data_IF_985708596031
#
_entry.id   IF_985708596031
#
_cell.length_a   1.000
_cell.length_b   1.000
_cell.length_c   1.000
_cell.angle_alpha   90.00
_cell.angle_beta   90.00
_cell.angle_gamma   90.00
#
_symmetry.space_group_name_H-M   'P 1'
#
loop_
_entity.id
_entity.type
_entity.pdbx_description
1 polymer ?
#
# COMPACT_ATOMS: atom_id res chain seq x y z
N UNK A 1 -25.51 -7.75 -10.64
CA UNK A 1 -24.71 -8.53 -10.97
C UNK A 1 -23.74 -9.18 -11.90
N UNK A 2 -22.51 -9.16 -11.90
CA UNK A 2 -21.98 -9.01 -12.79
C UNK A 2 -21.67 -10.54 -13.29
N UNK A 3 -21.93 -10.95 -14.14
CA UNK A 3 -21.61 -11.96 -14.97
C UNK A 3 -20.92 -13.36 -14.62
N UNK A 4 -20.91 -14.10 -13.70
CA UNK A 4 -19.13 -14.84 -14.02
C UNK A 4 -19.33 -15.80 -14.66
N UNK A 5 -17.85 -15.51 -15.56
CA UNK A 5 -18.10 -16.74 -16.61
C UNK A 5 -16.92 -17.90 -16.51
N UNK A 6 -16.49 -18.15 -15.43
CA UNK A 6 -16.17 -19.35 -14.46
C UNK A 6 -17.29 -20.70 -14.82
N UNK A 7 -18.06 -20.62 -14.61
CA UNK A 7 -19.05 -22.01 -14.95
C UNK A 7 -19.13 -22.06 -16.39
N UNK A 8 -19.37 -20.82 -17.22
CA UNK A 8 -19.22 -21.06 -18.46
C UNK A 8 -18.54 -21.68 -19.29
N UNK A 9 -17.45 -20.99 -18.89
CA UNK A 9 -16.10 -21.65 -19.53
C UNK A 9 -15.48 -23.24 -18.80
N UNK A 10 -15.43 -23.39 -18.13
CA UNK A 10 -15.57 -24.76 -17.74
C UNK A 10 -16.91 -25.47 -18.18
N UNK A 11 -18.03 -25.24 -18.59
CA UNK A 11 -18.92 -26.03 -19.22
C UNK A 11 -18.27 -26.01 -20.74
N UNK A 12 -17.62 -25.59 -21.41
CA UNK A 12 -16.95 -25.38 -22.56
C UNK A 12 -15.67 -26.26 -22.10
N UNK A 13 -14.89 -26.17 -21.47
CA UNK A 13 -13.33 -27.00 -20.92
C UNK A 13 -13.82 -28.30 -21.18
N UNK A 14 -14.98 -29.01 -20.62
CA UNK A 14 -15.48 -30.26 -20.80
C UNK A 14 -16.50 -30.70 -21.47
N UNK A 15 -16.55 -29.90 -22.26
CA UNK A 15 -17.60 -30.14 -23.26
C UNK A 15 -17.57 -31.42 -24.58
N UNK A 16 -15.95 -31.70 -24.80
CA UNK A 16 -15.59 -32.34 -25.20
C UNK A 16 -15.35 -32.24 -26.76
N UNK A 17 -15.46 -30.85 -26.98
CA UNK A 17 -14.96 -30.64 -28.43
C UNK A 17 -13.48 -30.67 -28.96
N UNK A 18 -13.07 -30.44 -30.35
CA UNK A 18 -12.15 -30.68 -30.79
C UNK A 18 -11.39 -29.60 -30.56
N UNK A 19 -10.04 -29.86 -30.24
CA UNK A 19 -9.13 -28.82 -29.70
C UNK A 19 -9.20 -27.12 -30.84
N UNK A 20 -9.18 -27.03 -31.89
CA UNK A 20 -9.13 -25.59 -32.71
C UNK A 20 -10.78 -25.04 -31.90
N UNK A 21 -11.72 -25.91 -32.32
CA UNK A 21 -13.00 -25.46 -31.66
C UNK A 21 -13.02 -24.79 -30.22
N UNK A 22 -12.18 -25.28 -29.25
CA UNK A 22 -12.16 -25.20 -28.13
C UNK A 22 -11.66 -23.94 -28.05
N UNK A 23 -10.51 -23.77 -28.21
CA UNK A 23 -9.36 -23.02 -28.66
C UNK A 23 -10.37 -21.74 -29.17
N UNK A 24 -11.31 -21.81 -30.28
CA UNK A 24 -11.71 -20.63 -30.94
C UNK A 24 -12.95 -20.18 -29.98
N UNK A 25 -13.25 -20.75 -29.36
CA UNK A 25 -14.70 -20.58 -27.64
C UNK A 25 -13.93 -19.94 -26.77
N UNK A 26 -12.54 -20.50 -26.27
CA UNK A 26 -11.95 -19.64 -25.20
C UNK A 26 -11.59 -18.57 -25.58
N UNK A 27 -10.95 -18.22 -26.80
CA UNK A 27 -10.56 -16.47 -27.22
C UNK A 27 -11.78 -14.98 -26.98
N UNK A 28 -13.46 -15.93 -27.13
CA UNK A 28 -14.04 -14.73 -27.06
C UNK A 28 -14.23 -14.28 -25.29
N UNK A 29 -13.44 -14.92 -24.40
CA UNK A 29 -13.36 -14.66 -22.55
C UNK A 29 -11.68 -13.98 -22.83
N UNK A 30 -12.35 -13.01 -21.82
CA UNK A 30 -10.79 -12.67 -21.24
C UNK A 30 -10.03 -13.45 -20.93
N UNK A 31 -8.52 -12.99 -20.34
CA UNK A 31 -7.70 -14.02 -19.96
C UNK A 31 -7.98 -13.84 -18.21
N UNK A 32 -8.42 -12.70 -17.38
CA UNK A 32 -8.73 -13.27 -16.21
C UNK A 32 -10.01 -13.55 -15.84
N UNK A 33 -10.84 -14.10 -16.79
CA UNK A 33 -11.89 -15.08 -16.70
C UNK A 33 -11.52 -16.71 -16.95
N UNK A 34 -10.49 -16.87 -18.00
CA UNK A 34 -9.72 -17.86 -17.91
C UNK A 34 -8.64 -18.27 -16.49
N UNK A 35 -7.56 -17.12 -16.28
CA UNK A 35 -6.88 -16.69 -14.97
C UNK A 35 -8.04 -17.67 -13.38
N UNK A 36 -9.24 -17.12 -13.83
CA UNK A 36 -9.99 -17.19 -12.48
C UNK A 36 -10.69 -18.75 -12.82
N UNK A 37 -10.87 -19.25 -14.04
CA UNK A 37 -11.46 -20.98 -14.22
C UNK A 37 -10.22 -21.43 -14.03
N UNK A 38 -9.10 -21.65 -14.24
CA UNK A 38 -8.07 -22.43 -13.98
C UNK A 38 -7.40 -23.09 -12.17
N UNK A 39 -8.44 -22.15 -11.27
CA UNK A 39 -8.24 -22.54 -9.77
C UNK A 39 -9.20 -23.92 -9.45
N UNK A 40 -10.38 -24.01 -10.27
CA UNK A 40 -10.96 -24.98 -10.85
C UNK A 40 -10.89 -26.17 -11.39
N UNK A 41 -10.10 -26.22 -12.32
CA UNK A 41 -9.07 -27.09 -12.63
C UNK A 41 -8.42 -28.42 -12.31
N UNK A 42 -8.55 -29.09 -12.46
CA UNK A 42 -7.11 -30.31 -12.19
C UNK A 42 -6.33 -29.97 -13.16
N UNK A 43 -4.89 -30.20 -11.90
CA UNK A 43 -3.52 -30.50 -13.03
C UNK A 43 -3.79 -30.89 -13.99
N UNK A 44 -3.67 -32.37 -14.87
CA UNK A 44 -4.07 -32.81 -15.92
C UNK A 44 -5.28 -32.07 -17.15
N UNK A 45 -6.35 -31.32 -16.85
CA UNK A 45 -7.26 -30.43 -17.28
C UNK A 45 -6.23 -29.08 -17.57
N UNK A 46 -5.03 -28.59 -16.84
CA UNK A 46 -4.63 -27.42 -16.78
C UNK A 46 -3.57 -27.87 -18.18
N UNK A 47 -2.79 -28.54 -17.96
CA UNK A 47 -1.75 -28.92 -19.24
C UNK A 47 -2.47 -29.56 -20.42
N UNK A 48 -3.65 -30.56 -20.55
CA UNK A 48 -4.57 -30.26 -21.56
C UNK A 48 -4.70 -28.71 -22.31
N UNK A 49 -5.11 -28.15 -21.14
CA UNK A 49 -5.65 -26.63 -21.84
C UNK A 49 -4.63 -25.39 -22.21
N UNK A 50 -3.24 -25.53 -21.53
CA UNK A 50 -2.22 -25.18 -22.14
C UNK A 50 -1.61 -25.61 -23.39
N UNK A 51 -1.82 -27.09 -23.81
CA UNK A 51 -1.32 -26.96 -24.95
C UNK A 51 -2.58 -26.85 -26.03
N UNK A 52 -3.58 -26.44 -25.99
CA UNK A 52 -4.89 -26.08 -26.58
C UNK A 52 -4.34 -24.35 -26.84
N UNK A 53 -4.15 -23.52 -26.13
CA UNK A 53 -4.44 -22.22 -26.17
C UNK A 53 -2.62 -21.28 -26.66
N UNK A 54 -1.90 -22.52 -26.49
CA UNK A 54 -0.88 -22.08 -27.21
C UNK A 54 0.20 -21.08 -25.77
N UNK A 55 1.68 -20.39 -25.86
CA UNK A 55 2.53 -20.42 -25.11
C UNK A 55 1.92 -18.81 -25.25
N UNK A 56 1.74 -18.17 -26.12
CA UNK A 56 1.43 -16.69 -25.78
C UNK A 56 0.15 -16.14 -25.05
N UNK A 57 -1.08 -17.18 -25.28
CA UNK A 57 -2.09 -16.95 -24.45
C UNK A 57 -2.09 -17.49 -22.99
N UNK A 58 -1.38 -18.35 -22.60
CA UNK A 58 -0.66 -19.08 -21.35
C UNK A 58 0.10 -17.83 -20.58
N UNK A 59 0.76 -17.12 -21.47
CA UNK A 59 1.53 -16.35 -20.64
C UNK A 59 0.56 -14.77 -20.35
N UNK A 60 -0.28 -14.56 -20.81
CA UNK A 60 -1.37 -13.31 -20.67
C UNK A 60 -2.01 -14.25 -20.20
N UNK A 61 -2.58 -14.85 -19.58
CA UNK A 61 -3.27 -15.72 -18.73
C UNK A 61 -2.71 -15.53 -16.95
N UNK A 62 -1.40 -16.32 -17.43
CA UNK A 62 -0.73 -15.77 -16.01
C UNK A 62 -0.34 -14.58 -15.57
N UNK A 63 -0.26 -13.80 -16.19
CA UNK A 63 -0.30 -12.36 -15.76
C UNK A 63 -1.34 -11.99 -14.30
N UNK A 64 -2.75 -12.63 -14.77
CA UNK A 64 -3.96 -12.32 -14.19
C UNK A 64 -3.88 -13.67 -13.03
N UNK A 65 -2.63 -14.18 -12.59
CA UNK A 65 -2.84 -14.93 -11.17
C UNK A 65 -2.14 -14.37 -10.18
N UNK A 66 -2.62 -14.65 -9.04
CA UNK A 66 -2.18 -13.75 -7.30
C UNK A 66 -0.69 -14.89 -7.07
N UNK A 67 -0.43 -15.89 -8.09
CA UNK A 67 0.78 -16.55 -7.25
C UNK A 67 0.84 -17.35 -8.96
N UNK A 68 1.52 -17.69 -9.50
CA UNK A 68 2.24 -18.33 -10.84
C UNK A 68 2.88 -19.37 -10.30
N UNK A 69 3.11 -19.65 -9.06
CA UNK A 69 4.31 -21.08 -8.66
C UNK A 69 3.57 -22.11 -8.99
N UNK A 70 2.29 -22.64 -8.91
CA UNK A 70 1.82 -23.91 -8.08
C UNK A 70 1.35 -24.37 -9.96
N UNK A 71 1.09 -23.41 -10.90
CA UNK A 71 0.79 -23.55 -12.64
C UNK A 71 1.95 -23.63 -13.33
N UNK A 72 3.49 -22.91 -13.07
CA UNK A 72 4.46 -22.93 -13.62
C UNK A 72 5.27 -24.58 -13.11
N UNK A 73 5.06 -24.78 -11.91
CA UNK A 73 5.76 -25.82 -12.07
C UNK A 73 5.21 -27.04 -12.59
N UNK A 74 3.61 -26.68 -12.76
CA UNK A 74 3.06 -28.13 -13.48
C UNK A 74 3.86 -28.15 -15.11
N UNK A 75 4.17 -26.94 -15.40
CA UNK A 75 4.88 -27.26 -17.00
C UNK A 75 6.09 -28.06 -16.45
N UNK A 76 6.76 -28.35 -17.62
CA UNK A 76 8.44 -28.83 -17.88
C UNK A 76 8.99 -27.47 -18.17
N UNK A 77 10.27 -27.24 -17.33
CA UNK A 77 10.96 -26.45 -17.00
C UNK A 77 11.04 -25.47 -19.17
N UNK A 78 11.24 -26.27 -19.83
CA UNK A 78 11.34 -25.78 -21.11
C UNK A 78 10.12 -24.77 -21.51
N UNK A 79 9.18 -25.46 -21.21
CA UNK A 79 8.17 -24.78 -21.54
C UNK A 79 7.66 -23.40 -20.48
N UNK A 80 7.62 -23.89 -19.24
CA UNK A 80 7.68 -22.43 -18.49
C UNK A 80 8.79 -21.78 -18.75
N UNK A 81 9.78 -21.63 -19.50
CA UNK A 81 10.90 -20.85 -19.67
C UNK A 81 10.15 -19.93 -20.77
N UNK A 82 9.30 -21.07 -22.08
CA UNK A 82 8.86 -19.95 -22.85
C UNK A 82 7.66 -19.37 -22.54
N UNK A 83 6.87 -19.66 -21.28
CA UNK A 83 5.89 -18.64 -21.37
C UNK A 83 6.34 -17.68 -19.89
N UNK A 84 7.25 -17.78 -19.58
CA UNK A 84 8.15 -16.46 -19.10
C UNK A 84 8.17 -15.50 -20.32
N UNK A 85 9.57 -15.75 -20.87
CA UNK A 85 9.97 -15.12 -22.14
C UNK A 85 8.71 -14.04 -23.07
N UNK A 86 7.14 -14.86 -23.03
CA UNK A 86 6.36 -14.22 -23.31
C UNK A 86 5.49 -13.49 -22.52
N UNK A 87 5.67 -13.40 -21.40
CA UNK A 87 5.60 -12.29 -20.51
C UNK A 87 6.09 -10.95 -20.50
N UNK A 88 5.05 -9.60 -20.21
CA UNK A 88 5.32 -8.84 -19.88
C UNK A 88 7.34 -8.73 -18.43
N UNK A 89 8.09 -7.96 -19.25
CA UNK A 89 9.14 -8.14 -18.42
C UNK A 89 9.20 -8.06 -16.34
N UNK A 90 8.22 -7.17 -16.29
CA UNK A 90 7.98 -6.79 -14.59
C UNK A 90 7.27 -8.38 -14.48
N UNK A 91 6.06 -8.58 -14.85
CA UNK A 91 5.17 -9.80 -14.78
C UNK A 91 5.97 -10.88 -14.61
N UNK A 92 7.08 -11.47 -15.67
CA UNK A 92 8.07 -11.89 -16.10
C UNK A 92 8.70 -12.62 -14.52
N UNK A 93 9.61 -11.37 -13.68
CA UNK A 93 10.02 -11.39 -12.86
C UNK A 93 9.52 -11.97 -11.27
N UNK A 94 8.13 -11.31 -11.14
CA UNK A 94 7.75 -11.97 -10.23
C UNK A 94 7.10 -13.26 -10.10
N UNK A 95 7.00 -13.40 -11.17
CA UNK A 95 6.93 -15.00 -11.38
C UNK A 95 7.85 -16.00 -11.32
N UNK A 96 8.72 -15.24 -11.54
CA UNK A 96 10.28 -16.13 -11.05
C UNK A 96 10.74 -15.80 -9.16
N UNK A 97 10.59 -14.53 -8.85
CA UNK A 97 10.69 -13.95 -7.69
C UNK A 97 9.65 -15.39 -6.69
N UNK A 98 8.08 -15.70 -6.82
CA UNK A 98 7.75 -16.33 -6.16
C UNK A 98 8.22 -17.91 -6.19
N UNK A 99 8.85 -18.46 -7.08
CA UNK A 99 9.65 -19.59 -7.23
C UNK A 99 10.86 -20.16 -6.32
N UNK A 100 10.81 -21.01 -5.80
CA UNK A 100 12.22 -21.79 -5.06
C UNK A 100 13.67 -21.43 -5.69
N UNK A 101 14.83 -21.33 -5.53
CA UNK A 101 15.91 -21.12 -6.15
C UNK A 101 16.42 -22.28 -6.78
N UNK A 102 15.69 -23.28 -6.78
CA UNK A 102 16.08 -24.50 -7.68
C UNK A 102 15.88 -24.54 -9.35
N UNK A 103 14.05 -24.33 -9.03
CA UNK A 103 13.22 -24.64 -9.67
C UNK A 103 13.15 -22.80 -10.84
N UNK A 104 13.68 -21.64 -10.29
CA UNK A 104 14.06 -20.33 -10.92
C UNK A 104 15.02 -20.17 -11.66
N UNK A 105 16.59 -21.37 -11.01
CA UNK A 105 17.34 -21.15 -11.71
C UNK A 105 17.68 -22.38 -13.16
N UNK A 106 16.50 -23.29 -13.14
CA UNK A 106 16.32 -24.46 -14.00
C UNK A 106 15.35 -23.26 -15.39
N UNK A 107 14.68 -22.71 -14.79
CA UNK A 107 14.13 -22.15 -15.82
C UNK A 107 14.85 -21.01 -16.29
N UNK A 108 15.28 -20.20 -15.67
CA UNK A 108 16.20 -19.03 -16.11
C UNK A 108 17.38 -19.34 -17.12
N UNK A 109 17.89 -20.70 -16.92
CA UNK A 109 18.86 -20.98 -17.99
C UNK A 109 18.64 -21.28 -18.65
N UNK A 110 17.35 -21.39 -19.09
CA UNK A 110 16.51 -22.30 -20.13
C UNK A 110 15.97 -20.97 -21.08
N UNK A 111 15.76 -19.72 -20.60
CA UNK A 111 15.24 -18.50 -21.36
C UNK A 111 16.08 -17.94 -22.30
N UNK A 112 15.48 -17.29 -23.35
CA UNK A 112 16.49 -16.69 -24.49
C UNK A 112 16.87 -15.69 -24.38
N UNK A 113 18.29 -15.17 -24.68
CA UNK A 113 18.93 -14.04 -24.55
C UNK A 113 18.23 -12.61 -23.73
N UNK A 114 17.49 -12.33 -24.59
CA UNK A 114 16.91 -10.96 -24.47
C UNK A 114 16.46 -11.11 -23.14
N UNK A 115 15.19 -11.68 -23.17
CA UNK A 115 14.65 -12.09 -21.54
C UNK A 115 15.24 -12.22 -20.20
N UNK A 116 17.01 -12.59 -20.93
CA UNK A 116 17.75 -13.18 -19.43
C UNK A 116 18.72 -11.39 -19.50
N UNK A 117 18.49 -10.88 -19.70
CA UNK A 117 19.41 -9.48 -19.90
C UNK A 117 18.28 -8.24 -19.37
N UNK A 118 17.35 -8.63 -19.76
CA UNK A 118 15.75 -7.65 -19.24
C UNK A 118 15.60 -8.31 -17.70
N UNK A 119 15.82 -9.59 -17.55
CA UNK A 119 15.56 -10.15 -15.70
C UNK A 119 16.52 -9.98 -15.24
N UNK A 120 17.62 -9.89 -15.65
CA UNK A 120 18.69 -9.39 -15.31
C UNK A 120 19.26 -7.94 -14.16
N UNK A 121 18.68 -6.71 -15.59
CA UNK A 121 18.18 -5.47 -15.18
C UNK A 121 17.32 -5.46 -14.08
N UNK A 122 15.98 -5.88 -14.22
CA UNK A 122 15.17 -5.68 -13.58
C UNK A 122 15.20 -6.61 -11.80
N UNK A 123 15.90 -7.63 -11.78
CA UNK A 123 16.29 -8.16 -10.29
C UNK A 123 17.71 -7.47 -10.19
N UNK A 124 18.33 -6.62 -10.58
CA UNK A 124 19.42 -5.36 -9.67
C UNK A 124 19.25 -4.54 -9.41
N UNK A 125 17.60 -3.58 -9.47
CA UNK A 125 17.00 -3.06 -8.32
C UNK A 125 16.21 -3.80 -7.49
N UNK A 126 16.08 -2.58 -6.40
CA UNK A 126 15.42 -2.84 -4.89
C UNK A 126 14.33 -3.10 -5.45
N UNK A 127 13.30 -4.43 -4.31
CA UNK A 127 11.76 -4.38 -4.55
C UNK A 127 11.36 -3.08 -4.36
N UNK A 128 11.63 -1.83 -3.49
CA UNK A 128 11.59 -0.34 -3.70
C UNK A 128 11.54 0.75 -4.35
N UNK A 129 12.52 -0.29 -5.28
CA UNK A 129 12.95 1.02 -6.29
C UNK A 129 12.02 0.57 -7.73
N UNK A 130 11.45 1.81 -8.12
CA UNK A 130 10.65 2.26 -9.79
C UNK A 130 11.36 1.03 -10.91
N UNK A 131 12.59 0.79 -10.78
CA UNK A 131 13.36 -0.23 -11.80
C UNK A 131 12.90 -1.33 -11.72
N UNK A 132 12.21 -2.16 -10.31
CA UNK A 132 11.71 -3.02 -10.54
C UNK A 132 10.32 -3.40 -11.15
N UNK A 133 9.70 -2.61 -11.01
CA UNK A 133 8.21 -2.56 -11.82
C UNK A 133 8.06 -2.07 -12.74
N UNK A 134 9.37 -2.02 -13.51
CA UNK A 134 9.23 -1.19 -14.88
C UNK A 134 8.85 -2.45 -15.93
N UNK A 135 8.20 -2.50 -16.94
CA UNK A 135 8.05 -3.19 -18.07
C UNK A 135 9.39 -2.64 -19.34
N UNK A 136 9.69 -3.45 -20.35
CA UNK A 136 11.22 -3.32 -21.52
C UNK A 136 10.32 -3.32 -22.74
N UNK A 137 8.51 -3.55 -22.69
CA UNK A 137 7.78 -3.55 -23.34
C UNK A 137 6.86 -2.48 -24.00
N UNK A 138 8.02 -1.66 -25.08
CA UNK A 138 7.50 -0.38 -24.90
C UNK A 138 7.82 -0.51 -26.70
N UNK A 139 7.24 1.04 -27.00
CA UNK A 139 7.78 1.48 -28.06
C UNK A 139 9.02 2.59 -28.35
N UNK A 140 9.65 3.18 -28.92
CA UNK A 140 10.81 4.18 -29.18
C UNK A 140 11.53 4.33 -30.59
N UNK A 141 11.11 5.52 -30.96
CA UNK A 141 11.47 6.35 -31.95
C UNK A 141 12.49 7.17 -32.20
N UNK A 142 13.42 7.85 -33.15
CA UNK A 142 14.08 9.00 -32.95
C UNK A 142 13.40 10.06 -33.73
N UNK A 143 14.00 11.54 -32.53
CA UNK A 143 13.54 12.84 -32.96
C UNK A 143 13.99 13.14 -34.46
N UNK A 144 14.82 12.49 -35.08
CA UNK A 144 15.22 12.82 -36.50
C UNK A 144 14.80 12.36 -37.99
N UNK A 145 13.56 11.27 -37.35
CA UNK A 145 12.64 10.27 -38.00
C UNK A 145 11.56 11.16 -38.91
N UNK A 146 11.38 11.32 -40.44
CA UNK A 146 9.68 11.84 -40.23
C UNK A 146 8.77 11.17 -40.17
N UNK A 147 7.58 11.25 -40.15
CA UNK A 147 6.00 10.75 -39.57
C UNK A 147 5.93 9.35 -40.46
N UNK A 148 6.15 9.25 -41.90
CA UNK A 148 6.36 8.44 -42.25
C UNK A 148 7.11 7.03 -41.95
N UNK A 149 8.46 7.48 -41.28
CA UNK A 149 9.48 6.63 -40.93
C UNK A 149 9.02 6.24 -39.70
N UNK A 150 8.76 6.95 -38.40
CA UNK A 150 8.27 6.74 -37.22
C UNK A 150 7.04 5.69 -37.05
N UNK A 151 5.99 6.21 -38.31
CA UNK A 151 4.72 5.13 -38.50
C UNK A 151 5.93 3.73 -38.84
N UNK A 152 6.24 3.75 -40.16
CA UNK A 152 6.90 2.16 -40.34
C UNK A 152 8.30 1.97 -39.17
N UNK A 153 8.47 2.21 -38.15
CA UNK A 153 8.77 1.61 -37.11
C UNK A 153 8.31 1.51 -36.00
N UNK A 154 7.24 2.17 -35.92
CA UNK A 154 5.93 1.38 -34.83
C UNK A 154 5.46 0.32 -35.15
N UNK A 155 4.79 0.21 -36.57
CA UNK A 155 4.36 -1.41 -37.06
C UNK A 155 5.68 -1.98 -37.32
N UNK A 156 7.40 -2.01 -37.00
CA UNK A 156 8.16 -3.18 -37.09
C UNK A 156 7.93 -3.62 -35.78
N UNK A 157 7.87 -2.17 -34.35
CA UNK A 157 7.82 -3.03 -33.22
C UNK A 157 6.73 -3.50 -32.08
N UNK A 158 5.67 -2.78 -33.14
CA UNK A 158 4.16 -3.86 -32.71
C UNK A 158 3.88 -4.58 -33.07
N UNK A 159 4.93 -5.56 -33.49
CA UNK A 159 4.83 -6.97 -33.61
C UNK A 159 5.40 -8.05 -32.41
N UNK A 160 6.44 -7.31 -31.56
CA UNK A 160 6.93 -8.09 -30.49
C UNK A 160 6.19 -6.64 -28.77
N UNK A 161 5.76 -6.15 -29.39
CA UNK A 161 5.63 -4.61 -28.56
C UNK A 161 4.39 -4.13 -28.16
N UNK A 162 3.18 -5.20 -26.95
CA UNK A 162 1.91 -4.68 -26.76
C UNK A 162 1.65 -3.00 -26.56
N UNK A 163 2.57 -2.51 -25.68
CA UNK A 163 2.16 -0.95 -25.02
C UNK A 163 2.71 0.16 -26.02
N UNK A 164 1.47 0.11 -27.59
CA UNK A 164 1.94 0.81 -28.31
C UNK A 164 1.05 2.45 -28.28
N UNK A 165 0.06 2.81 -27.48
CA UNK A 165 -0.24 3.86 -26.91
C UNK A 165 0.27 5.32 -26.90
N UNK A 166 1.55 5.06 -26.55
CA UNK A 166 2.79 5.73 -26.31
C UNK A 166 3.82 5.58 -27.21
N UNK A 167 4.04 6.72 -27.63
CA UNK A 167 5.53 6.50 -28.24
C UNK A 167 6.46 7.76 -27.50
N UNK A 168 8.12 6.57 -27.18
CA UNK A 168 8.74 7.54 -26.52
C UNK A 168 9.54 7.77 -27.51
N UNK A 169 10.16 9.16 -27.66
CA UNK A 169 11.35 9.66 -28.35
C UNK A 169 12.33 10.03 -27.93
N UNK A 170 13.82 9.25 -28.32
CA UNK A 170 15.24 9.59 -28.16
C UNK A 170 15.43 10.19 -29.28
N UNK A 171 17.10 11.15 -28.79
CA UNK A 171 17.74 11.45 -29.21
C UNK A 171 18.88 10.95 -30.15
N UNK A 172 19.77 11.05 -30.92
CA UNK A 172 20.78 10.57 -31.38
C UNK A 172 21.86 9.48 -30.39
N UNK A 173 22.10 10.10 -29.20
CA UNK A 173 22.39 9.39 -28.06
C UNK A 173 21.92 8.45 -27.08
N UNK A 174 20.33 8.47 -27.55
CA UNK A 174 19.49 7.55 -26.36
C UNK A 174 18.43 8.06 -25.58
N UNK A 175 19.41 9.31 -25.57
CA UNK A 175 18.64 9.78 -24.03
C UNK A 175 17.05 10.44 -24.71
N UNK A 176 16.12 10.40 -23.79
CA UNK A 176 14.92 10.61 -23.42
C UNK A 176 14.64 11.98 -24.07
N UNK A 177 13.47 12.18 -25.31
CA UNK A 177 13.76 13.53 -25.30
C UNK A 177 12.18 14.02 -25.48
N UNK A 178 11.47 13.29 -25.40
CA UNK A 178 9.63 13.22 -25.74
C UNK A 178 9.00 11.99 -25.60
N UNK A 179 8.01 12.42 -25.88
CA UNK A 179 6.85 11.27 -26.31
C UNK A 179 5.57 11.66 -27.39
N UNK A 180 5.45 10.85 -27.88
CA UNK A 180 3.94 10.78 -28.90
C UNK A 180 2.53 10.17 -28.41
N UNK A 181 1.88 10.94 -28.13
CA UNK A 181 0.29 9.65 -28.40
C UNK A 181 0.09 8.94 -29.70
N UNK A 182 0.13 8.20 -30.04
CA UNK A 182 -0.04 6.93 -31.27
C UNK A 182 -1.34 7.69 -32.00
N UNK A 183 -2.63 8.35 -31.23
CA UNK A 183 -3.66 8.92 -31.86
C UNK A 183 -3.07 10.12 -32.63
N UNK A 184 -2.45 10.76 -32.26
CA UNK A 184 -1.61 11.60 -32.97
C UNK A 184 -0.59 11.73 -34.22
N UNK A 185 -0.08 10.26 -34.36
CA UNK A 185 1.12 9.78 -35.31
C UNK A 185 -0.04 9.55 -36.39
N UNK A 186 -0.99 8.73 -36.02
CA UNK A 186 -2.14 8.60 -36.95
C UNK A 186 -2.75 9.21 -37.90
N UNK A 187 -3.31 10.64 -37.32
CA UNK A 187 -3.97 11.28 -37.98
C UNK A 187 -2.73 12.45 -38.38
N UNK A 188 -1.59 12.70 -38.42
CA UNK A 188 -0.73 13.28 -38.58
C UNK A 188 -0.66 13.40 -40.23
N UNK A 189 -0.36 14.21 -40.76
CA UNK A 189 -0.30 14.46 -42.24
C UNK A 189 1.72 14.03 -42.75
N UNK A 190 1.86 13.32 -43.66
CA UNK A 190 3.25 13.27 -43.76
C UNK A 190 3.91 13.79 -44.56
N UNK A 191 3.17 15.69 -44.67
CA UNK A 191 4.42 16.76 -44.72
C UNK A 191 4.86 17.40 -43.21
N UNK A 192 4.02 16.91 -42.49
CA UNK A 192 3.96 17.81 -40.99
C UNK A 192 5.61 17.21 -40.13
N UNK A 193 6.43 17.89 -39.52
CA UNK A 193 7.23 17.66 -38.82
C UNK A 193 6.99 16.68 -37.65
N UNK A 194 7.38 15.99 -37.22
CA UNK A 194 7.63 15.05 -36.39
C UNK A 194 7.69 15.37 -35.16
N UNK A 195 8.74 16.57 -35.03
CA UNK A 195 9.13 17.72 -33.69
C UNK A 195 7.66 18.08 -33.27
N UNK A 196 6.92 18.99 -34.27
CA UNK A 196 5.36 19.08 -34.09
C UNK A 196 4.56 18.22 -33.12
N UNK A 197 4.55 16.89 -33.09
CA UNK A 197 4.05 15.75 -32.59
C UNK A 197 4.56 15.98 -30.76
N UNK A 198 5.63 16.21 -31.09
CA UNK A 198 6.61 15.64 -29.51
C UNK A 198 6.13 16.68 -28.48
N UNK A 199 5.34 16.10 -27.21
CA UNK A 199 5.43 16.38 -26.47
C UNK A 199 6.92 16.69 -25.20
N UNK A 200 7.73 17.38 -25.15
CA UNK A 200 8.95 17.32 -24.57
C UNK A 200 8.95 17.44 -23.20
N UNK A 201 7.81 17.89 -22.69
CA UNK A 201 7.42 18.19 -21.12
C UNK A 201 6.42 17.07 -20.58
N UNK A 202 6.85 15.85 -21.37
CA UNK A 202 6.35 14.48 -20.85
C UNK A 202 6.85 13.92 -19.84
N UNK A 203 5.91 13.64 -18.39
CA UNK A 203 6.77 13.18 -17.32
C UNK A 203 7.40 12.02 -17.19
N UNK A 204 8.61 12.01 -16.40
CA UNK A 204 8.94 10.58 -16.27
C UNK A 204 9.39 10.43 -14.84
N UNK A 205 9.81 9.15 -14.69
CA UNK A 205 10.57 8.82 -13.37
C UNK A 205 11.96 8.37 -13.68
N UNK A 206 12.51 8.26 -12.64
CA UNK A 206 14.17 7.16 -12.35
C UNK A 206 14.23 5.72 -11.56
N UNK A 207 15.10 5.22 -12.64
CA UNK A 207 15.03 3.68 -12.50
C UNK A 207 15.02 3.39 -10.80
N UNK A 208 15.92 4.19 -10.26
CA UNK A 208 16.26 4.45 -8.52
C UNK A 208 15.39 4.49 -7.94
N UNK A 209 14.80 5.73 -8.00
CA UNK A 209 13.41 6.16 -7.45
C UNK A 209 12.76 5.03 -6.48
N UNK A 210 12.35 5.63 -5.02
CA UNK A 210 11.51 5.10 -4.42
C UNK A 210 10.09 5.01 -4.36
N UNK A 211 9.35 3.94 -4.62
CA UNK A 211 8.27 4.02 -5.02
C UNK A 211 6.79 5.01 -4.63
N UNK A 212 7.60 4.96 -2.91
CA UNK A 212 6.53 5.24 -1.92
C UNK A 212 7.06 7.14 -2.45
N UNK A 213 8.37 7.69 -2.80
CA UNK A 213 8.49 8.73 -3.22
C UNK A 213 8.00 9.44 -4.58
N UNK A 214 7.08 8.76 -5.12
CA UNK A 214 7.17 9.23 -6.69
C UNK A 214 5.56 8.68 -6.99
N UNK A 215 4.71 7.67 -6.01
CA UNK A 215 3.72 7.29 -6.63
C UNK A 215 2.59 7.98 -7.10
N UNK A 216 2.16 9.30 -5.88
CA UNK A 216 1.51 10.26 -5.99
C UNK A 216 1.83 11.05 -6.87
N UNK A 217 3.09 11.43 -7.36
CA UNK A 217 3.06 12.15 -8.68
C UNK A 217 3.39 11.51 -10.09
N UNK A 218 3.02 10.08 -10.09
CA UNK A 218 2.55 9.26 -11.00
C UNK A 218 0.89 9.25 -11.31
N UNK A 219 0.52 8.74 -10.39
CA UNK A 219 -1.27 8.96 -10.01
C UNK A 219 -1.38 10.87 -10.38
N UNK A 220 -1.25 11.51 -10.27
CA UNK A 220 -1.58 12.93 -10.72
C UNK A 220 -1.36 13.84 -11.89
N UNK A 221 -0.01 13.04 -12.81
CA UNK A 221 0.23 12.78 -14.45
C UNK A 221 -1.13 11.94 -14.92
N UNK A 222 -1.40 10.87 -14.29
CA UNK A 222 -2.71 10.12 -15.12
C UNK A 222 -2.24 9.82 -16.29
N UNK A 223 -1.27 9.59 -16.68
CA UNK A 223 -0.91 9.52 -17.98
C UNK A 223 -0.82 7.88 -18.55
N UNK A 224 -1.38 7.02 -19.92
CA UNK A 224 -1.31 5.89 -20.17
C UNK A 224 -0.33 5.00 -19.54
N UNK A 225 1.37 5.63 -19.71
CA UNK A 225 2.51 5.08 -19.32
C UNK A 225 3.23 6.02 -19.39
N UNK A 226 4.64 6.02 -18.21
CA UNK A 226 5.47 6.76 -18.03
C UNK A 226 6.77 6.38 -18.36
N UNK A 227 7.77 6.81 -19.15
CA UNK A 227 9.26 6.53 -19.16
C UNK A 227 9.66 6.26 -17.95
N UNK A 228 10.75 5.12 -17.72
CA UNK A 228 11.79 5.15 -16.88
C UNK A 228 13.12 5.40 -17.75
N UNK A 229 13.85 6.75 -16.79
CA UNK A 229 15.26 6.72 -16.64
C UNK A 229 16.41 6.51 -16.04
N UNK A 230 17.08 6.23 -16.57
CA UNK A 230 18.54 5.91 -15.59
C UNK A 230 19.40 7.08 -14.94
N UNK A 231 20.45 7.59 -14.42
CA UNK A 231 21.14 8.39 -14.14
C UNK A 231 21.59 9.28 -15.60
N UNK A 232 21.98 8.29 -16.22
CA UNK A 232 22.26 8.97 -17.31
C UNK A 232 21.19 10.11 -18.35
N UNK A 233 20.13 9.41 -18.25
CA UNK A 233 18.87 10.17 -18.47
C UNK A 233 18.32 9.38 -20.18
N UNK A 234 18.61 8.20 -20.10
CA UNK A 234 18.13 6.86 -21.69
C UNK A 234 17.46 6.53 -20.65
N UNK A 235 16.25 6.24 -21.76
CA UNK A 235 15.20 5.31 -21.34
C UNK A 235 15.25 3.60 -21.20
N UNK A 236 15.01 3.47 -20.05
CA UNK A 236 15.56 2.22 -19.76
C UNK A 236 14.14 1.12 -19.61
N UNK A 237 12.79 1.74 -19.22
CA UNK A 237 11.65 0.89 -19.41
C UNK A 237 10.64 2.09 -19.20
N UNK A 238 9.47 1.84 -19.21
CA UNK A 238 8.48 1.86 -18.68
C UNK A 238 7.61 1.57 -17.53
N UNK A 239 6.21 2.43 -16.78
CA UNK A 239 5.67 2.06 -15.91
C UNK A 239 4.13 2.15 -16.13
N UNK A 240 3.39 1.62 -16.73
CA UNK A 240 1.84 1.46 -17.45
C UNK A 240 1.05 1.52 -16.09
N UNK A 241 -0.29 2.31 -16.96
CA UNK A 241 -0.97 2.60 -15.99
C UNK A 241 -1.84 1.17 -15.01
N UNK A 242 -1.58 0.14 -15.43
CA UNK A 242 -2.07 -1.24 -14.67
C UNK A 242 -1.16 -1.25 -13.47
N UNK A 243 -0.06 -1.06 -13.84
CA UNK A 243 0.96 -1.00 -13.12
C UNK A 243 1.23 -0.49 -11.63
N UNK A 244 0.90 0.89 -11.83
CA UNK A 244 0.59 2.15 -10.89
C UNK A 244 -0.74 1.59 -9.71
N UNK A 245 -2.12 1.17 -10.78
CA UNK A 245 -2.91 0.78 -10.04
C UNK A 245 -2.66 -0.55 -9.15
N UNK A 246 -1.58 -1.13 -9.39
CA UNK A 246 -1.37 -2.33 -8.84
C UNK A 246 0.23 -1.95 -7.41
N UNK A 247 0.96 -0.88 -8.00
CA UNK A 247 1.41 -0.20 -6.88
C UNK A 247 0.74 0.69 -5.89
N UNK A 248 -0.55 1.15 -6.26
CA UNK A 248 -1.52 2.17 -4.95
C UNK A 248 -1.91 1.28 -4.26
N UNK A 249 -2.23 0.13 -4.89
CA UNK A 249 -2.90 -1.49 -3.92
C UNK A 249 -1.80 -1.62 -2.71
N UNK A 250 -0.64 -2.25 -3.19
CA UNK A 250 0.71 -2.54 -2.76
C UNK A 250 1.14 -1.52 -1.54
N UNK A 251 1.20 -0.68 -1.86
CA UNK A 251 1.48 0.67 -1.34
C UNK A 251 0.34 1.36 0.34
N UNK A 252 -0.77 1.11 -0.30
CA UNK A 252 -2.06 1.36 0.46
C UNK A 252 -2.19 -0.20 1.26
N UNK A 253 -2.03 -1.46 1.36
CA UNK A 253 -1.78 -2.57 1.94
C UNK A 253 -1.09 -2.46 2.64
N UNK A 254 0.39 -1.83 2.33
CA UNK A 254 1.61 -2.06 3.52
C UNK A 254 1.48 -0.94 4.14
N UNK A 255 0.86 0.47 4.17
CA UNK A 255 0.20 1.17 5.34
C UNK A 255 -1.16 0.95 6.47
N UNK A 256 -1.85 0.33 5.76
CA UNK A 256 -2.39 -0.46 6.30
C UNK A 256 -2.13 -1.66 7.45
N UNK A 257 -0.75 -1.81 7.29
CA UNK A 257 -0.38 -3.16 7.98
C UNK A 257 0.45 -2.64 8.62
N UNK A 258 1.62 -1.30 8.34
CA UNK A 258 1.97 -0.98 9.60
C UNK A 258 0.92 0.11 10.50
N UNK A 259 0.18 -0.07 9.64
CA UNK A 259 -0.75 1.27 11.41
C UNK A 259 -1.47 -0.02 11.83
N UNK A 260 -1.72 -1.06 11.76
CA UNK A 260 -2.27 -2.34 12.55
C UNK A 260 -0.93 -2.70 13.62
N UNK A 261 0.84 -1.98 13.33
CA UNK A 261 1.68 -2.64 14.09
C UNK A 261 1.77 -3.84 13.29
N UNK A 262 2.47 -4.50 12.39
CA UNK A 262 3.14 -5.42 11.31
C UNK A 262 3.92 -4.50 10.26
N UNK A 263 5.27 -5.54 10.36
CA UNK A 263 6.16 -4.98 9.24
C UNK A 263 5.95 -4.91 8.23
N UNK A 264 4.46 -5.90 7.38
CA UNK A 264 4.51 -5.80 6.22
C UNK A 264 3.28 -6.36 6.06
N UNK A 265 3.29 -6.31 4.99
CA UNK A 265 1.51 -7.20 4.83
C UNK A 265 0.97 -8.31 4.84
N UNK A 266 0.10 -9.03 4.93
CA UNK A 266 -0.42 -10.11 5.23
C UNK A 266 -1.29 -11.02 4.64
N UNK A 267 -0.61 -11.95 3.98
CA UNK A 267 -1.98 -12.86 2.64
C UNK A 267 -2.59 -14.32 3.62
N UNK A 268 -3.71 -14.22 3.46
CA UNK A 268 -4.11 -15.24 3.80
C UNK A 268 -4.12 -17.23 3.85
N UNK A 269 -2.85 -17.13 2.82
CA UNK A 269 -2.26 -18.50 2.17
C UNK A 269 -0.81 -18.43 2.85
N UNK A 270 -0.28 -17.03 3.86
CA UNK A 270 1.06 -17.26 4.31
C UNK A 270 1.04 -17.94 5.23
N UNK A 271 2.41 -18.47 5.27
CA UNK A 271 2.74 -19.79 6.56
C UNK A 271 2.77 -18.87 7.85
N UNK A 272 1.69 -19.33 9.22
CA UNK A 272 2.09 -18.95 10.39
C UNK A 272 3.21 -18.75 11.30
N UNK A 273 4.26 -19.49 10.93
CA UNK A 273 5.39 -18.66 11.57
C UNK A 273 6.17 -17.28 11.02
N UNK A 274 5.79 -17.18 9.52
CA UNK A 274 6.10 -15.54 8.63
C UNK A 274 4.85 -14.63 9.14
N UNK A 275 3.70 -15.16 9.57
CA UNK A 275 2.90 -14.14 10.15
C UNK A 275 3.12 -13.52 11.82
N UNK A 276 3.66 -14.98 12.38
CA UNK A 276 4.25 -14.24 13.35
C UNK A 276 5.40 -13.32 13.67
N UNK A 277 6.39 -13.62 12.47
CA UNK A 277 8.01 -12.87 11.88
C UNK A 277 7.69 -11.15 12.22
N UNK A 278 6.31 -11.07 11.11
CA UNK A 278 5.66 -9.98 10.66
C UNK A 278 5.03 -9.10 12.29
N UNK A 279 4.44 -9.86 12.94
CA UNK A 279 3.64 -9.02 14.15
C UNK A 279 5.05 -9.36 15.42
N UNK A 280 5.34 -10.03 15.99
CA UNK A 280 6.13 -10.25 16.75
C UNK A 280 6.94 -8.90 17.05
N UNK A 281 7.79 -8.30 16.00
CA UNK A 281 8.80 -7.35 16.67
C UNK A 281 8.49 -6.50 17.44
N UNK A 282 7.11 -6.13 17.15
CA UNK A 282 6.18 -4.82 17.49
C UNK A 282 5.60 -5.15 18.92
N UNK A 283 4.75 -6.30 18.88
CA UNK A 283 4.52 -7.23 20.62
C UNK A 283 5.53 -7.00 21.16
N UNK A 284 6.44 -7.44 20.62
CA UNK A 284 8.17 -7.08 22.06
C UNK A 284 8.46 -5.54 22.31
N UNK A 285 8.10 -4.76 21.17
CA UNK A 285 8.39 -3.45 22.08
C UNK A 285 7.36 -2.86 22.76
N UNK A 286 5.81 -2.84 22.71
CA UNK A 286 4.83 -2.65 23.37
C UNK A 286 4.70 -3.80 24.69
N UNK A 287 5.46 -4.47 24.29
CA UNK A 287 5.93 -5.10 26.07
C UNK A 287 6.45 -4.63 26.87
N UNK A 288 7.58 -4.04 26.52
CA UNK A 288 8.14 -2.93 27.04
C UNK A 288 7.72 -1.67 27.35
N UNK A 289 6.84 -1.24 26.27
CA UNK A 289 6.17 0.12 26.76
C UNK A 289 5.37 -0.06 27.75
N UNK A 290 4.63 -1.15 27.35
CA UNK A 290 3.36 -1.20 28.51
C UNK A 290 4.12 -1.79 29.72
N UNK A 291 5.07 -2.15 29.94
CA UNK A 291 6.02 -1.72 31.64
C UNK A 291 6.17 -0.83 31.82
N UNK A 292 6.82 0.08 31.21
CA UNK A 292 7.18 1.28 31.46
C UNK A 292 5.88 2.83 31.98
N UNK A 293 4.25 2.29 31.17
CA UNK A 293 3.28 2.55 31.73
C UNK A 293 2.85 1.57 32.99
N UNK A 294 3.10 0.96 33.44
CA UNK A 294 2.64 -0.28 34.52
C UNK A 294 3.59 0.25 35.55
N UNK A 295 4.81 0.75 35.49
CA UNK A 295 5.37 1.87 36.41
C UNK A 295 5.45 3.03 37.01
N UNK A 296 4.87 3.74 35.87
CA UNK A 296 4.23 4.99 35.87
C UNK A 296 3.29 4.90 36.62
N UNK A 297 2.23 4.28 36.50
CA UNK A 297 0.82 3.58 37.62
C UNK A 297 1.53 3.11 39.22
N UNK A 298 2.49 2.96 39.22
CA UNK A 298 2.67 2.39 40.78
C UNK A 298 3.08 3.28 40.94
N UNK A 299 3.84 4.44 40.27
CA UNK A 299 4.11 5.78 41.20
C UNK A 299 2.61 6.21 41.53
N UNK A 300 1.94 6.24 41.19
CA UNK A 300 0.72 6.56 42.03
C UNK A 300 -0.57 6.02 42.56
N UNK A 301 0.63 4.73 43.50
CA UNK A 301 -0.24 3.57 44.27
C UNK A 301 -0.50 4.32 46.22
N UNK A 302 -0.05 5.57 45.88
CA UNK A 302 -0.67 6.31 47.27
C UNK A 302 -1.83 7.03 46.80
N UNK A 303 -2.30 7.12 45.56
CA UNK A 303 -3.51 8.23 45.34
C UNK A 303 -4.84 7.28 45.24
N UNK A 304 -4.33 5.89 44.91
CA UNK A 304 -5.33 4.61 44.86
C UNK A 304 -5.45 4.42 46.00
N UNK A 305 -4.85 4.21 47.08
CA UNK A 305 -4.74 3.77 48.39
C UNK A 305 -5.68 4.55 49.43
N UNK A 306 -5.60 5.82 48.71
CA UNK A 306 -6.54 6.97 49.45
C UNK A 306 -7.88 7.01 48.88
N UNK A 307 -7.57 6.76 47.52
CA UNK A 307 -9.35 7.21 46.76
C UNK A 307 -9.45 5.78 46.29
N UNK A 308 -9.35 4.24 46.37
CA UNK A 308 -9.93 3.49 45.78
C UNK A 308 -10.41 3.66 44.33
N UNK A 309 -11.67 4.07 44.73
CA UNK A 309 -12.61 4.36 43.52
C UNK A 309 -12.24 5.22 42.34
N UNK A 310 -10.85 6.20 42.17
CA UNK A 310 -10.42 6.36 41.09
C UNK A 310 -9.91 5.30 39.97
N UNK A 311 -9.60 4.13 40.50
CA UNK A 311 -9.02 2.91 39.39
C UNK A 311 -10.16 2.16 39.13
N UNK A 312 -11.72 2.88 39.23
CA UNK A 312 -12.89 2.08 38.57
C UNK A 312 -12.52 2.71 37.30
N UNK A 313 -12.37 4.10 36.94
CA UNK A 313 -12.23 4.91 35.75
C UNK A 313 -11.11 5.19 34.65
N UNK A 314 -10.33 4.54 35.58
CA UNK A 314 -8.73 4.55 34.53
C UNK A 314 -8.50 4.05 33.32
N UNK A 315 -9.36 2.46 33.43
CA UNK A 315 -9.42 2.21 31.72
C UNK A 315 -9.98 3.22 30.99
N UNK A 316 -10.95 4.05 31.08
CA UNK A 316 -12.49 4.53 30.23
C UNK A 316 -11.16 5.76 29.86
N UNK A 317 -10.80 6.69 30.53
CA UNK A 317 -9.79 7.46 30.47
C UNK A 317 -8.65 7.33 29.68
N UNK A 318 -8.04 6.42 29.84
CA UNK A 318 -6.88 5.53 29.03
C UNK A 318 -7.25 4.95 26.94
N UNK A 319 -8.48 4.21 27.36
CA UNK A 319 -9.11 4.15 25.94
C UNK A 319 -9.39 5.22 25.45
N UNK A 320 -10.26 6.53 25.56
CA UNK A 320 -10.84 7.33 25.20
C UNK A 320 -9.14 7.88 25.24
N UNK A 321 -8.51 8.37 25.50
CA UNK A 321 -7.19 8.72 24.89
C UNK A 321 -6.32 7.95 23.55
N UNK A 322 -6.08 7.19 23.90
CA UNK A 322 -5.59 6.12 22.71
C UNK A 322 -6.53 6.32 21.78
N UNK A 323 -7.56 5.91 21.32
CA UNK A 323 -8.54 6.27 20.68
C UNK A 323 -8.59 7.18 19.84
N UNK A 324 -8.16 8.83 20.49
CA UNK A 324 -8.82 9.77 19.81
C UNK A 324 -6.84 9.89 18.99
N UNK A 325 -5.95 9.63 19.70
CA UNK A 325 -4.67 9.31 18.95
C UNK A 325 -4.80 8.71 18.26
N UNK A 326 -5.16 7.19 18.21
CA UNK A 326 -5.26 6.79 16.67
C UNK A 326 -5.88 7.47 15.43
N UNK A 327 -7.17 8.06 16.30
CA UNK A 327 -8.02 8.74 14.48
C UNK A 327 -7.24 10.35 14.47
N UNK A 328 -6.13 10.59 15.12
CA UNK A 328 -5.52 12.15 14.62
C UNK A 328 -4.45 11.21 13.96
N UNK A 329 -3.95 9.91 14.13
CA UNK A 329 -2.95 9.47 13.23
C UNK A 329 -2.99 9.09 11.93
N UNK A 330 -4.47 8.28 11.86
CA UNK A 330 -4.86 8.01 10.37
C UNK A 330 -5.30 8.97 9.96
N UNK A 331 -5.58 10.49 10.31
CA UNK A 331 -5.94 11.53 9.49
C UNK A 331 -4.29 12.52 9.28
N UNK A 332 -3.69 12.23 9.92
CA UNK A 332 -2.21 12.78 9.81
C UNK A 332 -1.26 12.22 8.74
N UNK A 333 -1.61 10.63 8.70
CA UNK A 333 -0.75 9.70 7.53
C UNK A 333 -1.03 10.01 6.12
N UNK A 334 -2.70 9.89 6.55
CA UNK A 334 -3.42 10.18 5.06
C UNK A 334 -2.73 11.86 4.60
N UNK A 335 -2.70 12.78 5.59
CA UNK A 335 -2.47 14.57 4.66
C UNK A 335 -1.15 14.43 4.49
N UNK A 336 -0.07 14.12 5.16
CA UNK A 336 1.73 13.67 5.13
C UNK A 336 1.70 12.84 3.67
N UNK A 337 1.22 11.93 3.38
CA UNK A 337 1.09 11.74 1.75
C UNK A 337 1.24 12.13 0.82
N UNK A 338 0.51 13.55 1.19
CA UNK A 338 0.76 14.78 -0.13
C UNK A 338 1.95 15.40 -0.04
N UNK A 339 2.96 15.10 -0.82
CA UNK A 339 4.77 15.82 -0.91
C UNK A 339 4.74 17.03 -0.37
N UNK A 340 3.81 17.74 -0.99
CA UNK A 340 3.37 19.33 -1.21
C UNK A 340 3.19 20.54 0.43
N UNK A 341 3.44 19.38 1.46
CA UNK A 341 2.56 20.04 2.36
C UNK A 341 4.04 21.42 3.15
N UNK A 342 3.53 22.48 2.85
CA UNK A 342 4.17 23.38 3.39
C UNK A 342 3.92 23.60 5.06
N UNK A 343 4.50 24.42 5.35
CA UNK A 343 4.95 24.44 6.98
C UNK A 343 3.25 24.98 7.92
N UNK A 344 2.61 25.63 6.99
CA UNK A 344 1.43 26.56 7.38
C UNK A 344 0.41 25.62 7.37
N UNK A 345 0.46 24.45 5.97
CA UNK A 345 -0.86 23.54 5.99
C UNK A 345 -0.44 22.40 7.55
N UNK A 346 1.04 22.15 7.60
CA UNK A 346 1.10 21.21 9.48
C UNK A 346 0.67 22.00 10.15
N UNK A 347 1.18 23.13 10.43
CA UNK A 347 0.59 24.05 11.33
C UNK A 347 -1.02 23.94 11.60
N UNK A 348 -1.99 24.25 10.26
CA UNK A 348 -2.88 24.20 10.56
C UNK A 348 -3.74 22.71 10.96
N UNK A 349 -3.17 21.37 10.04
CA UNK A 349 -3.41 20.19 10.62
C UNK A 349 -3.56 19.94 12.16
N UNK A 350 -2.54 20.32 12.35
CA UNK A 350 -1.86 20.49 14.54
C UNK A 350 -3.19 21.53 15.11
N UNK A 351 -3.57 22.54 14.45
CA UNK A 351 -4.54 23.31 15.21
C UNK A 351 -6.07 22.67 14.46
N UNK A 352 -6.28 22.09 13.95
CA UNK A 352 -7.38 21.71 13.88
C UNK A 352 -7.89 20.20 14.74
N UNK A 353 -6.43 19.63 14.69
CA UNK A 353 -6.67 17.74 15.57
C UNK A 353 -7.11 18.66 17.04
N UNK A 354 -6.36 19.65 17.09
CA UNK A 354 -6.23 19.89 18.81
C UNK A 354 -7.45 20.96 19.04
N UNK A 355 -8.26 21.13 18.08
CA UNK A 355 -9.71 21.78 18.14
C UNK A 355 -10.70 20.27 18.44
N UNK A 356 -10.39 19.30 17.45
CA UNK A 356 -11.46 18.05 17.92
C UNK A 356 -10.81 17.19 18.94
N UNK A 357 -9.93 17.24 19.44
CA UNK A 357 -9.69 17.06 20.55
C UNK A 357 -10.21 17.53 21.52
N UNK A 358 -10.19 19.00 21.64
CA UNK A 358 -10.86 19.60 22.74
C UNK A 358 -12.34 19.63 22.84
N UNK A 359 -13.32 19.55 21.32
CA UNK A 359 -14.54 19.17 21.49
C UNK A 359 -14.84 18.03 21.82
N UNK A 360 -14.46 17.12 21.16
CA UNK A 360 -14.70 15.23 21.76
C UNK A 360 -14.34 15.58 23.15
N UNK A 361 -13.92 15.81 23.58
CA UNK A 361 -12.57 15.95 25.12
C UNK A 361 -13.89 16.82 26.08
N UNK A 362 -14.44 18.06 25.49
CA UNK A 362 -15.38 18.60 26.15
C UNK A 362 -17.09 18.13 26.20
N UNK A 363 -17.65 17.68 24.97
CA UNK A 363 -18.72 16.61 24.89
C UNK A 363 -19.02 15.10 25.59
N UNK A 364 -17.43 14.72 25.81
CA UNK A 364 -17.82 13.54 26.72
C UNK A 364 -17.72 13.75 28.12
N UNK A 365 -16.70 14.60 28.42
CA UNK A 365 -16.81 15.45 29.53
C UNK A 365 -18.13 15.56 30.74
N UNK A 366 -18.78 16.49 29.34
CA UNK A 366 -20.51 16.70 30.06
C UNK A 366 -21.11 15.48 30.16
N UNK A 367 -20.97 14.57 29.62
CA UNK A 367 -21.79 12.70 29.23
C UNK A 367 -20.96 12.38 29.93
N UNK A 368 -20.07 12.10 30.99
CA UNK A 368 -19.46 11.27 32.10
C UNK A 368 -19.71 12.59 33.24
N UNK A 369 -19.77 13.77 33.31
CA UNK A 369 -20.48 14.22 34.69
C UNK A 369 -21.63 14.10 35.00
N UNK A 370 -22.73 13.70 33.83
CA UNK A 370 -24.07 13.29 34.31
C UNK A 370 -23.98 11.82 34.35
N UNK A 371 -23.59 10.62 33.51
CA UNK A 371 -23.69 9.16 33.77
C UNK A 371 -22.75 8.72 34.79
N UNK A 372 -21.58 9.28 34.89
CA UNK A 372 -21.06 8.96 35.89
C UNK A 372 -21.29 9.41 37.56
N UNK A 373 -21.44 10.85 37.28
CA UNK A 373 -22.20 10.86 38.80
C UNK A 373 -23.55 10.15 39.16
N UNK A 374 -24.15 9.84 38.39
CA UNK A 374 -25.57 8.90 38.90
C UNK A 374 -25.41 7.48 39.17
N UNK A 375 -24.23 6.98 38.38
CA UNK A 375 -23.48 5.60 38.83
C UNK A 375 -22.55 5.67 39.78
N UNK A 376 -21.84 6.93 40.25
CA UNK A 376 -21.21 6.81 41.54
C UNK A 376 -22.29 7.08 42.49
N UNK A 377 -22.87 7.76 42.70
CA UNK A 377 -24.01 7.87 43.64
C UNK A 377 -24.90 7.10 43.94
N UNK A 378 -25.76 5.69 42.94
CA UNK A 378 -27.07 4.88 43.40
C UNK A 378 -26.03 3.71 43.15
N UNK A 379 -24.78 3.37 42.57
CA UNK A 379 -24.06 2.10 42.40
C UNK A 379 -22.76 1.84 43.37
N UNK A 380 -22.18 2.86 43.90
CA UNK A 380 -21.15 3.26 44.86
C UNK A 380 -21.37 3.56 46.05
N UNK A 381 -22.66 4.16 45.85
CA UNK A 381 -23.13 4.51 47.67
C UNK A 381 -22.74 6.21 48.16
N UNK A 382 -21.39 7.00 47.05
CA UNK A 382 -21.07 7.94 47.28
C UNK A 382 -22.14 9.22 47.65
N UNK A 383 -22.48 9.94 48.35
CA UNK A 383 -23.34 11.02 48.53
C UNK A 383 -23.40 12.08 46.72
N UNK A 384 -24.05 12.82 46.77
CA UNK A 384 -24.32 13.79 45.25
C UNK A 384 -22.95 14.57 44.83
N UNK A 385 -22.76 15.38 46.51
CA UNK A 385 -21.38 16.03 45.90
C UNK A 385 -20.18 15.56 45.83
N UNK A 386 -19.37 14.87 46.52
CA UNK A 386 -18.47 13.74 45.87
C UNK A 386 -18.54 13.10 44.56
N UNK A 387 -19.96 12.29 44.62
CA UNK A 387 -19.88 11.48 43.16
C UNK A 387 -20.23 12.65 41.93
N UNK A 388 -20.25 14.09 41.85
CA UNK A 388 -20.73 15.01 40.96
C UNK A 388 -18.54 15.49 41.07
N UNK A 389 -18.13 15.62 42.19
CA UNK A 389 -16.93 15.78 42.13
C UNK A 389 -15.76 15.16 41.50
N UNK A 390 -16.26 13.54 41.74
CA UNK A 390 -15.55 12.51 41.40
C UNK A 390 -15.37 12.44 39.17
N UNK A 391 -17.16 12.91 39.28
CA UNK A 391 -17.44 12.89 37.74
C UNK A 391 -16.70 13.89 37.13
N UNK A 392 -16.81 14.98 37.82
CA UNK A 392 -15.90 16.03 37.26
C UNK A 392 -14.24 16.37 36.78
N UNK A 393 -13.75 15.47 37.74
CA UNK A 393 -12.25 15.24 37.73
C UNK A 393 -12.15 14.09 36.47
N UNK A 394 -12.78 13.13 36.05
CA UNK A 394 -12.89 12.54 35.49
C UNK A 394 -13.27 12.89 34.19
N UNK A 395 -14.48 13.86 33.58
CA UNK A 395 -13.90 14.72 32.77
C UNK A 395 -13.62 15.54 32.48
N UNK A 396 -12.71 16.07 33.44
CA UNK A 396 -11.44 17.11 32.99
C UNK A 396 -10.61 16.96 32.67
N UNK A 397 -10.15 15.60 32.92
CA UNK A 397 -8.93 14.27 33.13
C UNK A 397 -9.16 14.07 31.27
N UNK A 398 -10.60 13.63 30.66
CA UNK A 398 -10.81 13.50 29.61
C UNK A 398 -10.30 14.42 28.70
N UNK A 399 -10.79 15.96 28.92
CA UNK A 399 -10.80 16.84 28.38
C UNK A 399 -9.11 17.13 28.09
N UNK A 400 -8.48 17.06 28.90
CA UNK A 400 -6.73 17.45 28.95
C UNK A 400 -6.05 16.22 28.27
N UNK A 401 -6.65 14.74 28.54
CA UNK A 401 -5.56 13.87 28.00
C UNK A 401 -5.88 13.79 26.42
N UNK A 402 -7.41 13.93 26.15
CA UNK A 402 -7.63 13.69 24.54
C UNK A 402 -7.48 15.14 23.78
N UNK A 403 -7.03 15.89 24.07
CA UNK A 403 -6.25 17.43 23.69
C UNK A 403 -4.67 16.89 23.64
N UNK A 404 -3.93 16.29 24.70
CA UNK A 404 -2.49 15.99 24.22
C UNK A 404 -2.83 14.79 23.64
N UNK A 405 -3.41 13.80 23.27
CA UNK A 405 -3.40 12.47 22.74
C UNK A 405 -3.30 13.61 20.88
N UNK A 406 -4.27 13.47 20.88
CA UNK A 406 -4.67 14.27 19.90
C UNK A 406 -3.67 15.04 18.91
N UNK A 407 -2.80 15.71 20.20
CA UNK A 407 -1.34 16.18 19.72
C UNK A 407 -0.51 15.14 19.14
N UNK A 408 -0.40 14.70 20.27
CA UNK A 408 0.47 13.17 20.27
C UNK A 408 0.61 12.75 18.86
N UNK A 409 -0.50 12.28 18.56
CA UNK A 409 -1.10 11.61 17.41
C UNK A 409 -1.19 12.23 15.73
N UNK A 410 -0.94 13.54 15.97
CA UNK A 410 -0.78 14.70 14.80
C UNK A 410 1.07 14.73 14.51
N UNK A 411 1.84 15.19 15.91
CA UNK A 411 3.23 15.54 15.96
C UNK A 411 3.99 14.22 15.90
N UNK A 412 4.18 13.18 16.06
CA UNK A 412 4.90 11.69 16.37
C UNK A 412 4.97 11.52 14.74
N UNK A 413 4.02 11.58 13.81
CA UNK A 413 3.88 11.18 12.16
C UNK A 413 4.48 12.13 11.69
N UNK A 414 4.46 13.31 11.98
CA UNK A 414 5.35 14.56 11.39
C UNK A 414 6.15 14.73 12.10
N UNK A 415 6.83 14.29 12.90
CA UNK A 415 8.01 13.71 13.06
C UNK A 415 9.09 12.88 12.59
N UNK A 416 8.74 11.50 12.46
CA UNK A 416 8.85 10.89 11.65
C UNK A 416 9.45 11.03 10.14
N UNK A 417 7.86 11.96 9.06
CA UNK A 417 8.20 12.52 8.42
C UNK A 417 9.21 13.02 7.79
N UNK A 418 9.62 14.13 8.81
CA UNK A 418 10.56 15.03 8.78
C UNK A 418 11.88 14.42 8.77
N UNK A 419 12.12 13.33 9.73
CA UNK A 419 13.06 12.51 9.87
C UNK A 419 13.82 11.59 8.54
N UNK A 420 12.75 11.33 7.51
CA UNK A 420 12.60 10.48 6.65
C UNK A 420 12.26 9.26 7.00
N UNK A 421 11.33 8.87 7.85
CA UNK A 421 11.18 7.67 8.13
C UNK A 421 9.68 7.94 8.15
N UNK A 422 9.37 6.51 7.79
CA UNK A 422 7.80 6.41 7.20
C UNK A 422 6.72 6.90 8.10
N UNK A 423 6.21 7.89 7.92
CA UNK A 423 4.66 7.94 9.21
C UNK A 423 3.91 6.77 9.50
N UNK A 424 3.81 5.78 8.60
CA UNK A 424 2.37 5.28 9.30
C UNK A 424 3.46 3.75 10.05
N UNK A 425 4.79 3.76 9.92
CA UNK A 425 5.40 2.89 11.32
C UNK A 425 5.27 3.81 12.68
N UNK A 426 4.63 5.02 12.71
CA UNK A 426 3.97 5.80 13.84
C UNK A 426 2.69 5.24 13.93
N UNK A 427 2.80 3.41 13.99
CA UNK A 427 1.45 2.31 14.19
C UNK A 427 0.34 3.00 15.71
N UNK A 428 -0.50 2.87 15.15
CA UNK A 428 -2.24 2.84 15.77
C UNK A 428 -1.56 2.20 17.66
N UNK A 429 -1.05 1.06 17.75
CA UNK A 429 -0.56 0.31 18.86
C UNK A 429 0.47 1.27 19.73
N UNK A 430 1.54 1.75 18.88
CA UNK A 430 2.81 2.56 19.37
C UNK A 430 1.87 4.18 19.89
N UNK A 431 1.27 4.82 18.81
CA UNK A 431 0.38 5.90 19.96
C UNK A 431 -0.06 5.82 20.71
N UNK A 432 -1.28 4.81 20.80
CA UNK A 432 -1.89 4.11 21.88
C UNK A 432 -1.27 3.99 23.28
N UNK A 433 -0.48 3.21 23.31
CA UNK A 433 0.74 3.17 24.37
C UNK A 433 1.29 4.66 25.15
N UNK A 434 1.60 5.49 24.15
CA UNK A 434 1.56 6.93 24.11
C UNK A 434 1.29 7.37 25.25
N UNK A 435 -0.13 7.22 24.69
CA UNK A 435 -1.40 8.04 24.59
C UNK A 435 -2.01 7.53 26.16
N UNK A 436 -1.45 5.89 26.55
CA UNK A 436 -1.76 5.54 27.90
C UNK A 436 -0.90 6.12 29.09
N UNK A 437 0.34 6.60 28.95
CA UNK A 437 1.17 7.17 29.32
C UNK A 437 0.61 8.38 29.91
N UNK A 438 0.74 9.15 29.24
CA UNK A 438 -0.29 10.54 28.91
C UNK A 438 -1.33 10.29 29.79
N UNK A 439 -2.33 9.95 29.51
CA UNK A 439 -3.59 9.58 30.46
C UNK A 439 -3.19 8.86 31.42
N UNK A 440 -2.15 8.52 31.81
CA UNK A 440 -1.96 7.77 33.32
C UNK A 440 -1.67 9.29 34.35
N UNK A 441 -0.77 9.61 33.88
CA UNK A 441 -0.35 10.81 34.60
C UNK A 441 -1.17 11.91 34.61
N UNK A 442 -2.01 12.44 33.68
CA UNK A 442 -3.00 13.24 33.72
C UNK A 442 -3.93 13.24 34.27
N UNK A 443 -4.60 11.71 34.50
CA UNK A 443 -5.94 11.37 35.08
C UNK A 443 -5.54 11.65 37.04
N UNK A 444 -4.10 10.61 37.08
CA UNK A 444 -4.06 10.69 37.95
C UNK A 444 -3.42 11.53 39.00
N UNK A 445 -2.71 12.95 38.31
CA UNK A 445 -1.84 14.00 38.66
C UNK A 445 -2.90 14.83 39.11
N UNK A 446 -4.72 14.93 38.34
CA UNK A 446 -5.39 15.56 38.31
C UNK A 446 -6.49 14.92 39.52
N UNK A 447 -6.81 13.80 39.99
CA UNK A 447 -6.91 12.85 40.78
C UNK A 447 -6.39 13.44 42.26
N UNK A 448 -4.93 13.48 41.97
CA UNK A 448 -4.33 14.00 43.45
C UNK A 448 -4.64 15.67 43.82
N UNK A 449 -4.98 15.81 42.83
CA UNK A 449 -4.45 17.92 42.76
C UNK A 449 -5.77 18.15 43.25
N UNK A 450 -6.94 17.62 42.96
CA UNK A 450 -8.10 18.19 43.14
C UNK A 450 -9.22 17.50 43.85
N UNK A 451 -9.01 16.34 43.82
CA UNK A 451 -9.77 15.47 44.59
C UNK A 451 -9.39 15.08 46.05
N UNK A 452 -7.28 15.02 46.27
CA UNK A 452 -6.74 14.77 47.53
C UNK A 452 -6.95 16.11 48.22
N UNK A 453 -5.69 16.84 47.49
CA UNK A 453 -5.08 18.33 48.15
C UNK A 453 -6.30 19.52 48.09
N UNK A 454 -7.49 19.55 46.81
CA UNK A 454 -8.14 20.73 47.27
C UNK A 454 -8.86 20.56 47.63
N UNK A 455 -10.30 19.25 47.80
CA UNK A 455 -11.56 19.17 48.16
C UNK A 455 -11.32 18.13 49.56
N UNK A 456 -10.13 17.40 49.35
CA UNK A 456 -9.76 16.46 50.94
C UNK A 456 -11.46 15.54 51.03
N UNK A 457 -11.67 14.92 49.42
CA UNK A 457 -12.38 13.77 49.76
C UNK A 457 -11.63 12.40 49.92
N UNK A 458 -10.59 12.12 50.79
CA UNK A 458 -9.46 11.26 51.38
C UNK A 458 -10.30 10.96 52.92
#
# INVERSE_FOLDING_TARGET
>A
MQKNYVQEILSIIHSGLPKAELAEKLSDYHEKDLADALEALTPAERQSLYSILGVDTVAEIFTYLDDAEPYLKELPSHEAAKVISNMDSDDAVDALEDLDDTDKNEIVNKLDKDSVEDEKMLLSYDEDEIGSRMTTNYISIKNDMTIRQAMSELVKQAGENDNISTLYVVDENEHFYGAIDLKDLIIARAEESLESLIVRSYPYVTDREQISDCIDRIVDYAERSLPVLNDAGKLVGIITSSDVVELVDDEMGDDYAKLGGLTGEEDLNENVFESVKKRLPWLIALLFLGMLVSSVVGAFESVVAVLPVVICFQSMVLDMAGNVGTQSLAVTIRVLVDENLTLSKKLQLLWKETRVGLLNGAILAVMALGFLGCYIHFFKGYVWTSAFLLSGCVGLSLIVSMVISSLVGTLIPMLFHKIHIDPAVASGPLITTINDLVAVVVYYGLAMVVLIDLFHLA
#
